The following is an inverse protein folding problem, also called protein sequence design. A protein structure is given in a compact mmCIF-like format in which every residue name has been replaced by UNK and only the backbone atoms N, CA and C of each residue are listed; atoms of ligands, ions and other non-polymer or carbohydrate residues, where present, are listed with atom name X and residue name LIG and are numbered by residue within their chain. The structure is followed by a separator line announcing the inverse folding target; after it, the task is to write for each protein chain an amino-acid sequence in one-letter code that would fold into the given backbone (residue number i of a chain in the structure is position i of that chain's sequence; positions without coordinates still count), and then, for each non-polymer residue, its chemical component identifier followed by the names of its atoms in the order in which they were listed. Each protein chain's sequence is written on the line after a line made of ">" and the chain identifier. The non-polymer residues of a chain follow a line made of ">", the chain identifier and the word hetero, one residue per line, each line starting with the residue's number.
data_IF_828176363075
#
_entry.id   IF_828176363075
#
_cell.length_a   1.000
_cell.length_b   1.000
_cell.length_c   1.000
_cell.angle_alpha   90.00
_cell.angle_beta   90.00
_cell.angle_gamma   90.00
#
_symmetry.space_group_name_H-M   'P 1'
#
loop_
_entity.id
_entity.type
_entity.pdbx_description
1 polymer ?
#
# COMPACT_ATOMS: atom_id res chain seq x y z
N UNK A 1 16.53 37.79 -15.14
CA UNK A 1 15.95 36.35 -15.60
C UNK A 1 15.86 35.54 -13.90
N UNK A 2 14.98 34.90 -13.85
CA UNK A 2 15.37 34.62 -12.50
C UNK A 2 16.16 33.78 -11.63
N UNK A 3 17.08 34.05 -10.80
CA UNK A 3 17.75 33.14 -9.67
C UNK A 3 16.95 33.02 -8.55
N UNK A 4 15.88 31.92 -8.64
CA UNK A 4 14.99 31.59 -7.71
C UNK A 4 15.00 30.09 -6.95
N UNK A 5 16.18 29.60 -7.22
CA UNK A 5 16.74 28.45 -7.06
C UNK A 5 17.16 28.39 -5.49
N UNK A 6 18.28 29.19 -5.32
CA UNK A 6 18.88 29.02 -3.93
C UNK A 6 18.99 29.62 -2.71
N UNK A 7 17.15 30.58 -2.35
CA UNK A 7 16.54 30.65 -1.23
C UNK A 7 15.99 29.89 -0.57
N UNK A 8 15.33 28.64 -1.37
CA UNK A 8 14.96 27.84 -0.12
C UNK A 8 15.20 26.23 0.75
N UNK A 9 16.73 26.03 0.66
CA UNK A 9 17.21 25.11 1.39
C UNK A 9 18.03 25.05 2.15
N UNK A 10 18.59 26.07 2.59
CA UNK A 10 19.28 26.58 3.90
C UNK A 10 18.83 26.74 5.36
N UNK A 11 17.74 25.85 5.32
CA UNK A 11 17.20 25.11 6.53
C UNK A 11 17.72 23.74 6.51
N UNK A 12 18.73 23.34 7.40
CA UNK A 12 19.15 22.11 7.38
C UNK A 12 17.68 21.16 7.58
N UNK A 13 17.17 21.28 6.83
CA UNK A 13 16.03 19.96 6.55
C UNK A 13 16.48 18.74 5.62
N UNK A 14 17.17 18.04 6.67
CA UNK A 14 17.23 16.57 5.21
C UNK A 14 16.69 16.01 4.19
N UNK A 15 16.03 15.91 3.56
CA UNK A 15 14.85 15.00 2.90
C UNK A 15 14.77 13.29 3.91
N UNK A 16 13.77 12.98 4.09
CA UNK A 16 13.54 12.06 4.48
C UNK A 16 12.74 11.04 3.32
N UNK A 17 13.24 10.14 2.54
CA UNK A 17 12.87 9.13 1.36
C UNK A 17 12.06 8.14 2.00
N UNK A 18 11.22 7.04 2.02
CA UNK A 18 10.86 5.79 2.25
C UNK A 18 10.65 4.75 0.82
N UNK A 19 11.72 3.91 0.86
CA UNK A 19 11.51 3.53 -0.49
C UNK A 19 11.61 1.61 -0.09
N UNK A 20 11.53 0.62 -1.29
CA UNK A 20 11.49 -0.63 -1.10
C UNK A 20 13.40 -0.80 -1.26
N UNK A 21 13.79 -1.82 -0.68
CA UNK A 21 15.06 -2.40 -0.99
C UNK A 21 15.20 -3.24 -2.09
N UNK A 22 16.31 -3.09 -2.58
CA UNK A 22 16.55 -4.08 -3.54
C UNK A 22 17.77 -4.82 -3.10
N UNK A 23 18.27 -5.41 -4.58
CA UNK A 23 19.60 -6.66 -4.09
C UNK A 23 21.14 -5.75 -3.47
N UNK A 24 20.86 -4.53 -4.43
CA UNK A 24 22.11 -3.90 -3.86
C UNK A 24 22.14 -3.09 -2.32
N UNK A 25 20.87 -3.11 -1.84
CA UNK A 25 20.81 -2.37 -0.40
C UNK A 25 21.16 -3.53 0.47
N UNK A 26 21.62 -4.79 0.23
CA UNK A 26 21.66 -5.91 1.29
C UNK A 26 23.07 -5.17 2.24
N UNK A 27 24.01 -4.67 1.90
CA UNK A 27 25.03 -4.43 2.76
C UNK A 27 24.76 -3.55 4.01
N UNK A 28 23.76 -2.13 3.29
CA UNK A 28 23.52 -1.50 3.70
C UNK A 28 22.11 -2.02 4.79
N UNK A 29 21.56 -3.00 4.55
CA UNK A 29 20.32 -3.39 5.53
C UNK A 29 21.40 -4.39 6.99
N UNK A 30 22.67 -5.12 6.11
CA UNK A 30 23.31 -6.17 7.39
C UNK A 30 23.73 -4.78 8.43
N UNK A 31 24.48 -3.68 7.99
CA UNK A 31 25.09 -3.05 8.51
C UNK A 31 23.75 -1.89 9.45
N UNK A 32 22.75 -1.97 9.27
CA UNK A 32 21.84 -1.34 9.68
C UNK A 32 21.16 -2.65 11.09
N UNK A 33 21.10 -3.65 10.40
CA UNK A 33 21.12 -5.12 11.66
C UNK A 33 21.98 -5.39 12.59
N UNK A 34 23.04 -5.23 12.08
CA UNK A 34 24.54 -5.56 13.25
C UNK A 34 24.42 -4.35 14.36
N UNK A 35 24.31 -3.30 13.83
CA UNK A 35 24.34 -1.75 14.98
C UNK A 35 22.82 -1.95 15.56
N UNK A 36 21.81 -2.54 15.26
CA UNK A 36 20.61 -2.76 16.09
C UNK A 36 20.62 -3.80 17.12
N UNK A 37 22.02 -4.89 16.64
CA UNK A 37 21.83 -6.18 17.10
C UNK A 37 20.91 -7.41 16.94
N UNK A 38 20.34 -7.25 15.76
CA UNK A 38 18.99 -8.07 14.98
C UNK A 38 20.21 -8.47 13.70
N UNK A 39 18.67 -9.82 13.34
CA UNK A 39 19.02 -9.93 11.67
C UNK A 39 18.54 -9.57 10.76
N UNK A 40 18.50 -9.23 9.76
CA UNK A 40 18.12 -8.90 8.07
C UNK A 40 16.44 -9.81 8.22
N UNK A 41 15.12 -9.48 8.06
CA UNK A 41 14.70 -10.42 7.87
C UNK A 41 14.51 -11.19 6.71
N UNK A 42 13.96 -12.07 6.12
CA UNK A 42 13.64 -12.77 4.83
C UNK A 42 12.30 -11.95 4.11
N UNK A 43 12.92 -11.45 3.25
CA UNK A 43 11.47 -10.83 1.69
C UNK A 43 11.75 -9.66 1.69
N UNK A 44 10.62 -8.96 1.34
CA UNK A 44 10.74 -7.66 1.18
C UNK A 44 11.01 -6.17 2.31
N UNK A 45 11.75 -5.80 1.93
CA UNK A 45 12.03 -4.85 3.17
C UNK A 45 11.56 -3.14 2.84
N UNK A 46 11.26 -2.26 3.61
CA UNK A 46 11.09 -0.75 3.19
C UNK A 46 12.21 -0.07 3.94
N UNK A 47 13.03 0.78 3.02
CA UNK A 47 14.34 1.55 4.09
C UNK A 47 13.49 3.36 3.70
N UNK A 48 14.18 3.28 5.07
CA UNK A 48 13.73 5.29 5.46
C UNK A 48 15.54 5.26 5.33
N UNK A 49 15.44 6.87 4.57
CA UNK A 49 16.85 7.57 4.32
C UNK A 49 16.80 8.59 4.74
N UNK A 50 17.72 9.30 5.29
CA UNK A 50 18.17 10.98 5.26
C UNK A 50 19.11 11.18 4.76
N UNK A 51 19.37 11.95 3.36
CA UNK A 51 20.17 12.47 2.82
C UNK A 51 20.93 11.49 1.89
N UNK A 52 20.07 10.47 1.29
CA UNK A 52 20.90 9.01 0.96
C UNK A 52 21.54 8.02 1.77
N UNK A 53 21.28 8.55 3.32
CA UNK A 53 21.75 7.95 4.06
C UNK A 53 20.45 6.73 4.83
N UNK A 54 20.71 5.46 4.73
CA UNK A 54 19.84 4.50 5.62
C UNK A 54 20.45 4.71 6.52
N UNK A 55 18.79 4.99 7.60
CA UNK A 55 18.77 5.01 8.90
C UNK A 55 18.06 4.38 9.50
N UNK A 56 16.77 3.39 8.57
CA UNK A 56 15.84 2.16 9.76
C UNK A 56 15.15 1.81 8.56
N UNK A 57 14.73 0.31 8.81
CA UNK A 57 14.16 -0.64 7.55
C UNK A 57 13.26 -1.18 8.92
N UNK A 58 12.22 -1.74 8.02
CA UNK A 58 10.98 -2.99 8.56
C UNK A 58 10.81 -3.82 7.70
N UNK A 59 10.65 -5.08 7.68
CA UNK A 59 9.87 -5.90 7.21
C UNK A 59 8.40 -5.92 6.97
N UNK A 60 8.32 -5.78 5.12
CA UNK A 60 6.75 -5.78 5.34
C UNK A 60 5.93 -6.79 5.95
N UNK A 61 6.74 -8.07 5.69
CA UNK A 61 5.73 -9.08 5.74
C UNK A 61 6.12 -9.71 7.34
N UNK A 62 7.12 -9.22 8.18
CA UNK A 62 6.85 -9.38 9.34
C UNK A 62 6.87 -8.51 10.25
N UNK A 63 6.67 -7.63 9.80
CA UNK A 63 6.44 -5.82 10.61
C UNK A 63 7.85 -5.89 11.52
N UNK A 64 8.73 -6.60 11.79
CA UNK A 64 9.60 -6.31 13.00
C UNK A 64 10.58 -4.80 11.82
N UNK A 65 10.87 -4.32 12.53
CA UNK A 65 11.88 -2.89 12.15
C UNK A 65 13.58 -3.18 13.26
N UNK A 66 14.15 -2.14 12.74
CA UNK A 66 15.49 -2.55 13.05
C UNK A 66 15.71 -0.92 12.50
N UNK A 67 16.70 -0.60 13.33
CA UNK A 67 17.39 1.22 12.95
C UNK A 67 18.62 1.35 13.53
N UNK A 68 19.15 2.64 12.87
CA UNK A 68 20.50 2.93 13.85
C UNK A 68 20.24 3.84 15.15
N UNK A 69 20.71 3.24 16.53
CA UNK A 69 20.02 3.47 17.22
C UNK A 69 21.18 4.81 17.99
N UNK A 70 22.47 5.24 17.14
CA UNK A 70 22.25 6.30 17.28
C UNK A 70 22.06 7.65 16.51
N UNK A 71 21.16 7.40 15.68
CA UNK A 71 19.93 8.69 15.53
C UNK A 71 18.77 8.41 16.00
N UNK A 72 17.98 9.67 16.36
CA UNK A 72 16.63 9.44 16.64
C UNK A 72 16.12 8.89 15.98
N UNK A 73 15.86 7.76 15.61
CA UNK A 73 14.80 7.04 14.31
C UNK A 73 13.32 6.91 15.23
N UNK A 74 12.65 7.26 15.44
CA UNK A 74 11.40 6.95 16.06
C UNK A 74 10.36 7.00 15.06
N UNK A 75 10.58 8.49 14.75
CA UNK A 75 9.38 8.93 14.45
C UNK A 75 9.68 8.31 12.81
N UNK A 76 10.33 7.99 12.10
CA UNK A 76 10.96 6.76 11.16
C UNK A 76 10.70 5.78 11.09
N UNK A 77 10.76 5.18 12.75
CA UNK A 77 10.29 4.03 12.22
C UNK A 77 8.10 4.04 12.43
N UNK A 78 8.37 4.83 13.08
CA UNK A 78 6.31 4.79 12.92
C UNK A 78 5.92 5.14 11.74
N UNK A 79 6.65 6.00 10.37
CA UNK A 79 6.45 6.21 9.16
C UNK A 79 6.68 4.58 8.39
N UNK A 80 7.77 4.26 8.56
CA UNK A 80 7.88 3.03 8.17
C UNK A 80 6.83 1.34 8.75
N UNK A 81 6.44 2.10 9.83
CA UNK A 81 5.25 1.05 10.49
C UNK A 81 4.17 1.43 9.66
N UNK A 82 3.54 2.78 9.58
CA UNK A 82 2.50 3.28 8.99
C UNK A 82 2.34 2.74 7.11
N UNK A 83 3.56 2.98 6.63
CA UNK A 83 3.69 2.28 5.32
C UNK A 83 3.58 1.21 4.80
N UNK A 84 4.40 0.17 6.33
CA UNK A 84 4.22 -1.52 5.57
C UNK A 84 2.95 -1.48 5.88
N UNK A 85 1.95 -1.20 7.02
CA UNK A 85 0.52 -1.64 7.04
C UNK A 85 -0.44 -1.50 5.67
N UNK A 86 0.21 0.10 5.44
CA UNK A 86 -0.61 0.47 3.97
C UNK A 86 -0.64 -0.69 2.63
N UNK A 87 0.66 -1.38 2.70
CA UNK A 87 1.34 -2.84 1.78
C UNK A 87 0.74 -3.74 1.98
N UNK A 88 0.08 -4.06 3.39
CA UNK A 88 -0.27 -5.70 3.91
C UNK A 88 -2.34 -5.49 3.13
N UNK A 89 -2.48 -4.20 3.37
CA UNK A 89 -3.94 -3.97 3.51
C UNK A 89 -4.76 -4.17 1.66
N UNK A 90 -3.29 -3.44 1.11
CA UNK A 90 -3.07 -3.45 -0.23
C UNK A 90 -3.09 -4.60 -1.39
N UNK A 91 -2.58 -6.18 -0.12
CA UNK A 91 -2.09 -6.98 -1.10
C UNK A 91 -3.25 -8.52 -0.42
N UNK A 92 -3.81 -8.04 1.06
CA UNK A 92 -5.22 -8.46 1.59
C UNK A 92 -6.47 -8.54 0.61
N UNK A 93 -6.92 -7.37 -0.03
CA UNK A 93 -7.69 -7.45 -1.14
C UNK A 93 -7.74 -8.95 -1.67
N UNK A 94 -9.25 -9.37 -1.46
CA UNK A 94 -9.67 -11.12 -1.99
C UNK A 94 -9.78 -10.63 -3.00
N UNK A 95 -9.60 -10.47 -3.96
CA UNK A 95 -10.56 -11.15 -5.67
C UNK A 95 -11.78 -10.83 -5.67
N UNK A 96 -12.08 -9.08 -5.81
CA UNK A 96 -13.82 -8.28 -5.56
C UNK A 96 -13.84 -8.67 -7.13
N UNK A 97 -12.99 -9.59 -7.89
CA UNK A 97 -13.67 -9.98 -9.25
C UNK A 97 -13.99 -10.36 -9.76
N UNK A 98 -15.34 -10.90 -9.13
CA UNK A 98 -16.31 -11.20 -9.06
C UNK A 98 -17.45 -10.47 -9.13
N UNK A 99 -18.64 -10.59 -9.98
CA UNK A 99 -19.44 -8.77 -10.77
C UNK A 99 -19.27 -7.75 -10.27
N UNK A 100 -18.87 -7.27 -11.44
CA UNK A 100 -20.34 -6.00 -12.31
C UNK A 100 -19.51 -5.54 -13.36
N UNK A 101 -19.55 -5.90 -14.45
CA UNK A 101 -19.95 -5.44 -15.53
C UNK A 101 -20.89 -4.39 -15.30
N UNK A 102 -21.31 -2.98 -15.38
CA UNK A 102 -22.50 -2.73 -15.43
C UNK A 102 -23.56 -2.81 -17.09
N UNK A 103 -24.04 -3.89 -16.95
CA UNK A 103 -24.64 -3.69 -18.21
C UNK A 103 -25.67 -2.73 -18.42
N UNK A 104 -24.97 -1.46 -19.39
CA UNK A 104 -25.72 -0.90 -20.13
C UNK A 104 -26.49 -0.83 -21.56
N UNK A 105 -26.99 -2.30 -21.74
CA UNK A 105 -27.55 -2.34 -23.05
C UNK A 105 -28.45 -2.80 -22.94
N UNK A 106 -29.49 -2.85 -21.70
CA UNK A 106 -30.89 -2.87 -21.98
C UNK A 106 -31.64 -2.10 -21.31
N UNK A 107 -31.10 -0.99 -22.11
CA UNK A 107 -32.51 0.37 -22.00
C UNK A 107 -32.27 0.64 -23.76
N UNK A 108 -33.09 0.38 -24.16
CA UNK A 108 -33.51 1.00 -25.80
C UNK A 108 -33.92 -0.14 -26.54
N UNK A 109 -35.07 -0.21 -27.11
CA UNK A 109 -35.79 0.11 -27.59
C UNK A 109 -37.14 0.01 -27.35
N UNK A 110 -38.29 0.51 -27.37
CA UNK A 110 -39.43 0.50 -27.52
C UNK A 110 -40.61 -0.63 -27.89
N UNK A 111 -41.36 -0.80 -27.10
CA UNK A 111 -42.86 -1.06 -27.48
C UNK A 111 -43.32 -2.02 -27.17
N UNK A 112 -44.75 -2.09 -26.14
CA UNK A 112 -46.37 -2.12 -26.94
C UNK A 112 -46.61 -2.99 -25.71
N UNK A 113 -47.77 -2.58 -24.99
CA UNK A 113 -48.88 -2.96 -24.55
C UNK A 113 -49.65 -4.16 -24.37
N UNK A 114 -50.02 -3.92 -23.35
CA UNK A 114 -50.91 -4.23 -22.17
C UNK A 114 -52.28 -5.18 -23.17
N UNK A 115 -52.40 -6.93 -22.65
CA UNK A 115 -53.64 -7.25 -22.54
C UNK A 115 -53.56 -8.41 -21.74
N UNK A 116 -54.18 -8.65 -20.28
CA UNK A 116 -55.58 -8.66 -20.19
C UNK A 116 -55.92 -10.20 -20.17
N UNK A 117 -55.94 -11.43 -19.26
CA UNK A 117 -57.10 -12.27 -19.38
C UNK A 117 -56.73 -13.28 -18.41
N UNK A 118 -57.10 -13.21 -17.57
CA UNK A 118 -58.50 -14.01 -17.13
C UNK A 118 -58.61 -15.39 -16.88
N UNK A 119 -58.84 -15.70 -15.34
CA UNK A 119 -59.76 -17.27 -15.37
C UNK A 119 -58.59 -18.19 -14.92
N UNK A 120 -58.54 -18.53 -13.47
CA UNK A 120 -59.75 -18.77 -12.41
C UNK A 120 -59.66 -20.47 -12.74
N UNK A 121 -59.56 -21.19 -11.67
CA UNK A 121 -60.32 -22.56 -10.87
C UNK A 121 -59.46 -23.42 -11.59
N UNK A 122 -59.00 -24.86 -11.32
CA UNK A 122 -60.26 -25.50 -9.66
C UNK A 122 -59.03 -26.61 -9.25
N UNK A 123 -59.29 -26.77 -7.87
CA UNK A 123 -58.93 -28.19 -7.46
C UNK A 123 -58.69 -29.20 -7.73
N UNK A 124 -57.80 -30.35 -7.39
CA UNK A 124 -58.23 -31.81 -7.58
C UNK A 124 -56.88 -32.88 -6.75
N UNK A 125 -57.05 -33.08 -5.56
CA UNK A 125 -56.26 -34.04 -4.81
C UNK A 125 -56.91 -35.46 -5.43
N UNK A 126 -55.92 -36.47 -5.33
CA UNK A 126 -56.24 -38.04 -5.98
C UNK A 126 -56.04 -38.63 -3.88
#
# INVERSE_FOLDING_TARGET
>A
MSDNRDNQTELGLDAVTIRRAGTDDETALRRLADLDSTRVPDGPVLMAEIGDQPVAAISVVSGQSFADPFVPTLELRRLLELRASQLHLSTDEPQRRGARTPDYSAWRTTGRRLALASSSRRTGVV
#
